data_IF_584444438999
#
_entry.id   IF_584444438999
#
_cell.length_a   1.000
_cell.length_b   1.000
_cell.length_c   1.000
_cell.angle_alpha   90.00
_cell.angle_beta   90.00
_cell.angle_gamma   90.00
#
_symmetry.space_group_name_H-M   'P 1'
#
loop_
_entity.id
_entity.type
_entity.pdbx_description
1 polymer ?
#
# COMPACT_ATOMS: atom_id res chain seq x y z
N UNK A 1 -9.21 -6.65 -10.22
CA UNK A 1 -7.95 -7.36 -10.65
C UNK A 1 -7.20 -6.60 -9.81
N UNK A 2 -6.38 -7.34 -8.69
CA UNK A 2 -5.35 -6.85 -7.67
C UNK A 2 -4.08 -6.19 -9.04
N UNK A 3 -3.88 -5.01 -8.50
CA UNK A 3 -2.66 -4.40 -9.27
C UNK A 3 -1.48 -3.95 -8.72
N UNK A 4 -1.66 -3.86 -7.85
CA UNK A 4 -0.63 -4.05 -6.78
C UNK A 4 -0.82 -4.73 -5.36
N UNK A 5 -0.17 -5.72 -4.31
CA UNK A 5 -0.67 -5.60 -3.59
C UNK A 5 0.81 -6.19 -2.19
N UNK A 6 1.17 -5.71 -1.39
CA UNK A 6 2.41 -6.02 -0.75
C UNK A 6 2.27 -5.34 1.01
N UNK A 7 2.57 -6.25 1.96
CA UNK A 7 2.40 -6.49 2.89
C UNK A 7 3.86 -6.55 4.01
N UNK A 8 4.52 -5.70 4.93
CA UNK A 8 4.94 -5.48 5.63
C UNK A 8 5.09 -5.58 7.25
N UNK A 9 5.43 -6.61 7.94
CA UNK A 9 5.54 -6.50 9.74
C UNK A 9 6.87 -6.40 10.16
N UNK A 10 6.35 -6.08 11.96
CA UNK A 10 7.42 -6.01 12.80
C UNK A 10 6.90 -6.55 14.44
N UNK A 11 7.37 -7.61 14.64
CA UNK A 11 6.71 -8.02 15.87
C UNK A 11 5.15 -8.57 15.28
N UNK A 12 4.47 -8.26 16.40
CA UNK A 12 2.89 -8.04 16.55
C UNK A 12 2.39 -6.81 15.52
N UNK A 13 2.92 -6.29 14.82
CA UNK A 13 2.61 -4.76 13.79
C UNK A 13 2.45 -5.15 12.71
N UNK A 14 1.38 -4.88 11.55
CA UNK A 14 1.43 -5.36 10.20
C UNK A 14 1.10 -3.89 9.44
N UNK A 15 1.43 -3.65 8.28
CA UNK A 15 1.05 -2.78 7.37
C UNK A 15 1.16 -3.08 6.02
N UNK A 16 -0.10 -2.84 5.35
CA UNK A 16 -0.60 -3.77 4.21
C UNK A 16 -0.46 -2.60 2.94
N UNK A 17 -0.61 -2.28 1.68
CA UNK A 17 -0.46 -1.60 0.91
C UNK A 17 -0.99 -2.04 -0.52
N UNK A 18 -1.98 -1.45 -0.53
CA UNK A 18 -3.14 -2.13 -1.82
C UNK A 18 -3.67 -1.28 -2.82
N UNK A 19 -3.10 -1.67 -4.31
CA UNK A 19 -4.02 -1.01 -5.30
C UNK A 19 -4.85 -1.98 -5.70
N UNK A 20 -6.21 -1.46 -6.41
CA UNK A 20 -7.14 -2.55 -7.07
C UNK A 20 -7.78 -1.59 -8.39
N UNK A 21 -7.82 -2.54 -9.41
CA UNK A 21 -8.60 -1.79 -10.14
C UNK A 21 -10.06 -2.23 -9.97
N UNK A 22 -10.84 -0.86 -10.11
CA UNK A 22 -12.39 -0.70 -9.89
C UNK A 22 -12.75 -0.74 -11.48
N UNK A 23 -14.02 -0.86 -11.24
CA UNK A 23 -15.10 -0.12 -12.39
C UNK A 23 -15.01 1.13 -12.82
N UNK A 24 -14.10 2.13 -11.44
CA UNK A 24 -14.66 3.49 -11.66
C UNK A 24 -12.91 4.02 -11.58
N UNK A 25 -12.28 3.18 -11.53
CA UNK A 25 -10.78 3.47 -11.77
C UNK A 25 -9.93 2.78 -10.91
N UNK A 26 -8.86 3.14 -10.13
CA UNK A 26 -8.53 2.06 -8.74
C UNK A 26 -8.66 2.97 -7.68
N UNK A 27 -8.40 1.92 -6.57
CA UNK A 27 -8.50 2.56 -5.14
C UNK A 27 -7.39 2.26 -5.06
N UNK A 28 -6.86 3.18 -3.90
CA UNK A 28 -5.33 2.84 -3.43
C UNK A 28 -5.96 2.71 -1.42
N UNK A 29 -5.00 1.68 -0.98
CA UNK A 29 -5.30 1.68 -0.01
C UNK A 29 -4.13 1.18 0.74
N UNK A 30 -4.45 2.01 2.52
CA UNK A 30 -3.12 1.73 3.12
C UNK A 30 -3.97 0.89 4.62
N UNK A 31 -3.30 -0.30 4.82
CA UNK A 31 -4.09 -0.79 6.34
C UNK A 31 -2.58 -0.75 7.76
N UNK A 32 -2.61 -0.67 8.73
CA UNK A 32 -2.21 -1.11 9.84
C UNK A 32 -3.26 -1.62 10.37
N UNK A 33 -2.50 -2.91 11.12
CA UNK A 33 -2.99 -3.63 12.19
C UNK A 33 -4.83 -3.80 12.25
N UNK A 34 -5.20 -4.05 10.89
CA UNK A 34 -6.44 -4.35 10.54
C UNK A 34 -7.23 -2.89 10.23
N UNK A 35 -6.86 -2.16 10.41
CA UNK A 35 -7.39 -0.84 10.61
C UNK A 35 -6.68 -0.36 9.01
N UNK A 36 -7.97 0.53 8.22
CA UNK A 36 -7.87 1.38 7.17
C UNK A 36 -7.32 2.50 7.59
N UNK A 37 -6.04 2.94 7.15
CA UNK A 37 -5.31 4.61 7.71
C UNK A 37 -5.16 5.25 6.70
N UNK A 38 -5.55 4.78 5.39
CA UNK A 38 -5.66 5.40 4.13
C UNK A 38 -6.27 4.97 3.25
N UNK A 39 -7.18 5.42 2.74
CA UNK A 39 -7.96 4.90 1.15
C UNK A 39 -8.16 5.79 0.39
N UNK A 40 -7.89 5.60 -0.91
CA UNK A 40 -8.36 6.95 -1.76
C UNK A 40 -8.84 6.10 -3.28
N UNK A 41 -9.20 7.02 -4.39
CA UNK A 41 -9.90 6.70 -5.24
C UNK A 41 -9.10 7.87 -6.56
N UNK A 42 -8.94 6.82 -7.78
CA UNK A 42 -8.24 7.68 -8.77
C UNK A 42 -8.46 7.64 -10.20
N UNK A 43 -8.69 7.83 -11.27
CA UNK A 43 -9.19 8.13 -11.85
C UNK A 43 -8.19 8.14 -12.71
N UNK A 44 -7.22 8.78 -12.65
CA UNK A 44 -5.73 8.60 -13.59
C UNK A 44 -4.85 8.10 -13.19
N UNK A 45 -4.22 7.50 -14.31
CA UNK A 45 -3.29 6.44 -14.14
C UNK A 45 -1.75 7.22 -13.22
N UNK A 46 -1.78 8.52 -13.33
CA UNK A 46 -0.76 8.92 -13.03
C UNK A 46 -0.38 9.47 -11.81
N UNK A 47 -1.68 9.26 -10.77
CA UNK A 47 -2.15 9.37 -9.48
C UNK A 47 -1.71 7.87 -8.84
N UNK A 48 -2.12 6.87 -9.34
CA UNK A 48 -1.93 5.67 -8.92
C UNK A 48 -0.12 5.48 -9.19
N UNK A 49 0.52 5.81 -10.32
CA UNK A 49 1.82 5.58 -10.17
C UNK A 49 2.23 6.71 -8.67
N UNK A 50 2.27 7.60 -8.85
CA UNK A 50 2.76 8.14 -7.47
C UNK A 50 2.10 7.98 -6.16
N UNK A 51 1.11 7.51 -6.11
CA UNK A 51 1.03 6.40 -5.12
C UNK A 51 1.80 5.14 -4.61
N UNK A 52 1.98 4.64 -5.64
CA UNK A 52 2.85 3.50 -5.95
C UNK A 52 4.40 3.92 -5.58
N UNK A 53 4.53 5.04 -5.60
CA UNK A 53 6.20 4.83 -5.44
C UNK A 53 5.89 5.68 -3.92
N UNK A 54 5.13 6.47 -3.61
CA UNK A 54 4.77 6.47 -1.86
C UNK A 54 4.74 5.51 -1.26
N UNK A 55 4.47 4.44 -1.65
CA UNK A 55 4.55 2.83 -0.67
C UNK A 55 5.46 2.32 -1.07
N UNK A 56 6.67 2.65 -1.94
CA UNK A 56 8.15 1.93 -2.13
C UNK A 56 8.69 2.15 -0.98
N UNK A 57 8.47 3.95 -1.31
CA UNK A 57 9.60 4.57 -0.48
C UNK A 57 9.36 4.29 1.37
N UNK A 58 8.17 4.48 1.57
CA UNK A 58 7.61 4.49 2.90
C UNK A 58 7.94 2.81 3.72
N UNK A 59 7.61 1.75 2.69
CA UNK A 59 8.43 0.27 2.60
C UNK A 59 9.96 0.21 3.06
N UNK A 60 10.77 0.92 1.89
CA UNK A 60 12.14 1.41 2.33
C UNK A 60 12.47 1.79 3.83
N UNK A 61 11.63 2.97 4.31
CA UNK A 61 11.88 3.34 5.58
C UNK A 61 11.59 2.35 6.76
N UNK A 62 10.44 1.89 6.40
CA UNK A 62 10.17 0.64 7.25
C UNK A 62 11.09 -0.50 7.42
N UNK A 63 11.47 -1.01 6.26
CA UNK A 63 12.81 -1.64 6.32
C UNK A 63 13.99 -1.23 7.34
N UNK A 64 14.42 -0.46 6.89
CA UNK A 64 15.58 0.56 7.74
C UNK A 64 15.25 0.21 9.60
N UNK A 65 14.04 0.59 9.51
CA UNK A 65 13.75 0.03 10.81
C UNK A 65 13.58 -1.09 11.35
N UNK A 66 13.60 -1.91 10.98
CA UNK A 66 13.71 -3.68 11.12
C UNK A 66 11.96 -4.46 10.85
N UNK A 67 11.79 -3.20 9.67
CA UNK A 67 10.68 -4.07 9.51
C UNK A 67 10.58 -5.46 8.31
N UNK A 68 9.71 -5.95 7.95
CA UNK A 68 10.38 -7.28 7.20
C UNK A 68 8.89 -7.61 6.08
N UNK A 69 9.92 -8.09 4.57
CA UNK A 69 8.04 -7.84 3.92
C UNK A 69 7.78 -9.46 4.12
N UNK A 70 6.28 -9.81 3.91
CA UNK A 70 5.68 -10.65 3.70
C UNK A 70 5.13 -10.89 2.19
N UNK A 71 4.90 -12.02 1.99
CA UNK A 71 4.53 -12.45 1.04
C UNK A 71 2.62 -12.64 1.12
#
# INVERSE_FOLDING_TARGET
>A
MMAFSKSIRKADRIRRYIIQTTDAGWEVREEQDREVVRQAWYQDWHRVERARRAFVISMTSLRNEGWTETD
#
